data_IF_044123878674
#
_entry.id   IF_044123878674
#
_cell.length_a   1.000
_cell.length_b   1.000
_cell.length_c   1.000
_cell.angle_alpha   90.00
_cell.angle_beta   90.00
_cell.angle_gamma   90.00
#
_symmetry.space_group_name_H-M   'P 1'
#
loop_
_entity.id
_entity.type
_entity.pdbx_description
1 polymer ?
#
# COMPACT_ATOMS: atom_id res chain seq x y z
N UNK A 1 1.46 28.90 15.74
CA UNK A 1 2.10 28.14 16.59
C UNK A 1 0.93 27.33 16.73
N UNK A 2 0.57 26.48 16.41
CA UNK A 2 -0.28 25.14 16.68
C UNK A 2 0.47 23.93 17.75
N UNK A 3 -0.36 23.91 18.52
CA UNK A 3 0.30 23.24 19.60
C UNK A 3 0.35 21.23 19.32
N UNK A 4 1.64 20.87 18.44
CA UNK A 4 1.44 19.82 18.03
C UNK A 4 2.39 18.59 19.26
N UNK A 5 1.39 18.54 20.31
CA UNK A 5 1.47 17.87 20.97
C UNK A 5 1.33 16.02 20.75
N UNK A 6 2.03 15.82 19.83
CA UNK A 6 2.09 14.17 19.54
C UNK A 6 1.70 12.93 20.67
N UNK A 7 1.55 13.11 21.51
CA UNK A 7 1.09 12.38 22.80
C UNK A 7 -0.55 11.79 22.79
N UNK A 8 -0.57 11.06 21.46
CA UNK A 8 -1.71 10.50 21.45
C UNK A 8 -2.56 10.37 22.50
N UNK A 9 -3.58 10.97 23.07
CA UNK A 9 -3.79 11.10 24.63
C UNK A 9 -5.23 9.66 24.16
N UNK A 10 -4.58 8.55 24.75
CA UNK A 10 -5.30 7.18 25.02
C UNK A 10 -5.85 7.56 25.70
N UNK A 11 -7.80 7.23 25.89
CA UNK A 11 -8.39 7.81 26.52
C UNK A 11 -8.22 6.35 27.57
N UNK A 12 -8.32 6.67 29.08
CA UNK A 12 -7.94 5.16 29.71
C UNK A 12 -8.77 4.14 29.80
N UNK A 13 -10.42 4.50 29.50
CA UNK A 13 -11.13 3.59 29.10
C UNK A 13 -11.68 3.37 27.64
N UNK A 14 -11.85 4.03 26.66
CA UNK A 14 -11.20 3.63 25.26
C UNK A 14 -12.13 4.84 24.46
N UNK A 15 -13.16 4.56 23.56
CA UNK A 15 -13.39 5.35 22.21
C UNK A 15 -14.68 4.94 21.65
N UNK A 16 -15.98 5.10 21.93
CA UNK A 16 -16.83 4.62 21.35
C UNK A 16 -17.39 5.68 20.18
N UNK A 17 -17.73 5.40 19.17
CA UNK A 17 -18.30 5.41 17.59
C UNK A 17 -19.63 5.39 18.20
N UNK A 18 -20.66 6.45 17.86
CA UNK A 18 -22.16 6.36 17.95
C UNK A 18 -22.76 6.94 16.41
N UNK A 19 -23.75 6.79 15.83
CA UNK A 19 -24.34 7.40 15.11
C UNK A 19 -23.92 7.52 13.77
N UNK A 20 -22.88 6.31 13.12
CA UNK A 20 -22.11 6.01 12.30
C UNK A 20 -22.95 4.91 11.51
N UNK A 21 -22.24 5.62 10.54
CA UNK A 21 -22.84 4.45 8.95
C UNK A 21 -21.90 3.23 9.00
N UNK A 22 -21.68 2.45 9.18
CA UNK A 22 -20.48 0.94 9.36
C UNK A 22 -20.19 0.60 8.19
N UNK A 23 -19.41 0.96 7.68
CA UNK A 23 -18.48 0.03 6.25
C UNK A 23 -17.38 -1.01 7.06
N UNK A 24 -18.95 -2.38 7.26
CA UNK A 24 -17.45 -3.23 8.00
C UNK A 24 -16.59 -3.69 7.22
N UNK A 25 -16.12 -4.00 5.45
CA UNK A 25 -15.41 -4.75 4.86
C UNK A 25 -15.75 -6.11 4.56
N UNK A 26 -17.07 -6.54 5.10
CA UNK A 26 -17.36 -7.78 5.04
C UNK A 26 -17.36 -7.86 3.30
N UNK A 27 -18.18 -7.14 2.17
CA UNK A 27 -18.87 -7.33 1.07
C UNK A 27 -20.09 -6.77 1.77
N UNK A 28 -20.81 -6.72 2.67
CA UNK A 28 -22.19 -6.92 2.63
C UNK A 28 -22.65 -5.17 2.72
N UNK A 29 -23.97 -4.42 2.71
CA UNK A 29 -23.93 -3.24 2.23
C UNK A 29 -23.80 -2.38 3.97
N UNK A 30 -23.89 -1.51 4.11
CA UNK A 30 -23.20 -0.43 5.53
C UNK A 30 -24.14 -0.43 5.93
N UNK A 31 -24.06 -0.57 7.66
CA UNK A 31 -25.39 0.08 8.70
C UNK A 31 -25.41 0.70 9.56
N UNK A 32 -26.44 1.13 10.20
CA UNK A 32 -25.95 2.16 10.95
C UNK A 32 -26.00 1.01 12.43
N UNK A 33 -24.47 2.10 13.21
CA UNK A 33 -24.68 1.16 14.47
C UNK A 33 -23.86 1.96 15.20
N UNK A 34 -22.96 1.12 16.45
CA UNK A 34 -22.14 1.68 17.08
C UNK A 34 -20.53 1.08 17.42
N UNK A 35 -19.62 1.61 17.40
CA UNK A 35 -18.25 0.62 17.53
C UNK A 35 -17.66 1.31 18.70
N UNK A 36 -17.54 0.10 19.47
CA UNK A 36 -16.55 0.29 20.82
C UNK A 36 -14.94 -0.05 20.54
N UNK A 37 -14.20 1.00 20.84
CA UNK A 37 -12.82 0.20 20.69
C UNK A 37 -11.85 0.56 22.33
N UNK A 38 -11.29 -0.41 22.41
CA UNK A 38 -10.98 -0.86 24.16
C UNK A 38 -9.51 -0.77 23.51
N UNK A 39 -8.30 -0.19 23.96
CA UNK A 39 -7.05 -0.43 23.83
C UNK A 39 -6.74 -0.49 22.29
N UNK A 40 -6.12 -1.06 21.79
CA UNK A 40 -5.66 -0.96 20.06
C UNK A 40 -7.11 -1.71 19.50
N UNK A 41 -8.17 -2.42 20.24
CA UNK A 41 -8.82 -3.33 19.16
C UNK A 41 -10.38 -2.93 19.63
N UNK A 42 -10.88 -3.39 18.30
CA UNK A 42 -12.92 -3.42 18.36
C UNK A 42 -13.08 -4.39 19.26
N UNK A 43 -13.84 -3.36 20.30
CA UNK A 43 -14.48 -4.41 21.64
C UNK A 43 -15.42 -4.89 21.27
N UNK A 44 -16.84 -4.21 20.61
CA UNK A 44 -17.90 -4.59 20.22
C UNK A 44 -18.36 -3.91 18.99
N UNK A 45 -19.48 -4.44 18.50
CA UNK A 45 -20.24 -3.67 17.36
C UNK A 45 -21.83 -3.73 17.51
N UNK A 46 -22.49 -2.73 17.64
CA UNK A 46 -23.79 -3.07 17.90
C UNK A 46 -25.01 -2.51 16.64
N UNK A 47 -25.32 -3.37 16.07
CA UNK A 47 -25.91 -2.68 14.95
C UNK A 47 -27.38 -2.38 15.38
N UNK A 48 -28.04 -1.02 15.01
CA UNK A 48 -29.06 -0.30 15.00
C UNK A 48 -29.03 1.46 15.18
N UNK A 49 -30.04 1.92 15.67
CA UNK A 49 -30.18 3.27 16.33
C UNK A 49 -29.26 3.37 17.30
N UNK A 50 -28.60 4.25 17.59
CA UNK A 50 -27.77 4.67 19.47
C UNK A 50 -29.22 4.79 20.31
N UNK A 51 -29.11 3.93 21.11
CA UNK A 51 -29.91 3.83 22.80
C UNK A 51 -29.48 4.97 23.43
N UNK A 52 -28.28 5.61 23.09
CA UNK A 52 -27.85 6.16 23.90
C UNK A 52 -27.66 7.89 23.66
N UNK A 53 -28.16 8.53 24.45
CA UNK A 53 -28.01 10.37 24.10
C UNK A 53 -26.54 10.66 24.18
N UNK A 54 -26.26 11.55 23.19
CA UNK A 54 -24.88 11.69 23.21
C UNK A 54 -23.96 12.47 24.18
N UNK A 55 -24.83 12.39 26.04
CA UNK A 55 -23.98 12.65 26.67
C UNK A 55 -23.63 11.44 28.02
N UNK A 56 -23.74 10.69 27.58
CA UNK A 56 -23.27 9.25 28.57
C UNK A 56 -23.09 8.28 28.03
N UNK A 57 -21.76 7.81 27.85
CA UNK A 57 -20.85 6.61 27.76
C UNK A 57 -21.69 5.62 28.56
N UNK A 58 -22.18 4.54 28.14
CA UNK A 58 -22.79 3.12 29.30
C UNK A 58 -21.77 2.26 29.56
N UNK A 59 -20.58 2.34 28.84
CA UNK A 59 -19.24 1.76 29.15
C UNK A 59 -18.28 2.53 29.87
N UNK A 60 -18.34 3.29 31.06
CA UNK A 60 -17.44 3.38 32.59
C UNK A 60 -16.06 4.47 32.00
N UNK A 61 -16.77 5.24 31.28
CA UNK A 61 -16.20 6.58 30.76
C UNK A 61 -15.34 6.90 29.05
N UNK A 62 -15.81 5.97 28.83
CA UNK A 62 -15.36 5.48 27.12
C UNK A 62 -15.66 7.33 26.85
N UNK A 63 -14.41 7.73 25.60
CA UNK A 63 -14.71 9.02 25.03
C UNK A 63 -15.79 9.10 23.92
N UNK A 64 -16.94 9.38 23.39
CA UNK A 64 -18.46 9.38 22.93
C UNK A 64 -17.70 9.87 21.93
N UNK A 65 -17.86 9.83 20.49
CA UNK A 65 -17.50 10.82 19.10
C UNK A 65 -19.00 9.94 19.06
N UNK A 66 -19.94 11.21 18.10
CA UNK A 66 -20.89 11.38 17.50
C UNK A 66 -20.00 11.21 16.10
N UNK A 67 -21.14 10.44 15.14
CA UNK A 67 -20.45 10.27 13.72
C UNK A 67 -20.90 11.21 12.98
N UNK A 68 -22.77 11.25 13.40
CA UNK A 68 -23.53 12.33 12.76
C UNK A 68 -23.65 11.41 11.43
N UNK A 69 -24.18 10.49 11.04
CA UNK A 69 -24.27 9.96 9.88
C UNK A 69 -22.87 9.64 9.15
N UNK A 70 -21.73 9.86 9.21
CA UNK A 70 -20.70 9.47 8.85
C UNK A 70 -20.33 8.05 8.41
N UNK A 71 -19.53 7.66 7.90
CA UNK A 71 -19.29 6.50 7.53
C UNK A 71 -18.12 6.02 7.88
N UNK A 72 -18.09 5.25 9.23
CA UNK A 72 -16.74 4.13 9.67
C UNK A 72 -16.44 3.31 9.14
N UNK A 73 -15.40 3.27 8.66
CA UNK A 73 -14.69 1.77 7.69
C UNK A 73 -12.92 1.62 8.00
N UNK A 74 -12.69 0.76 7.70
CA UNK A 74 -11.23 -0.11 8.08
C UNK A 74 -10.40 1.29 7.64
N UNK A 75 -9.34 1.37 8.34
CA UNK A 75 -8.44 2.00 7.60
C UNK A 75 -7.80 1.84 6.01
N UNK A 76 -7.42 2.38 5.12
CA UNK A 76 -6.38 2.18 3.81
C UNK A 76 -5.64 1.52 4.21
N UNK A 77 -5.03 0.57 3.19
CA UNK A 77 -4.14 -0.32 3.37
C UNK A 77 -3.25 -0.25 1.60
N UNK A 78 -2.13 0.10 1.63
CA UNK A 78 -1.90 0.62 -0.05
C UNK A 78 -0.44 -0.71 0.36
N UNK A 79 -0.92 -1.90 -1.22
CA UNK A 79 0.25 -3.41 -0.91
C UNK A 79 1.68 -2.88 -1.89
N UNK A 80 1.69 -1.78 -1.91
CA UNK A 80 2.84 -1.06 -3.03
C UNK A 80 3.54 0.00 -2.83
N UNK A 81 4.01 0.03 -1.96
CA UNK A 81 4.69 0.94 -1.04
C UNK A 81 6.06 1.62 -1.06
N UNK A 82 6.57 2.83 -1.74
CA UNK A 82 7.52 2.99 -1.80
C UNK A 82 7.80 4.71 -0.92
N UNK A 83 8.30 4.50 0.73
CA UNK A 83 8.10 5.26 1.38
C UNK A 83 9.32 6.04 1.11
N UNK A 84 10.71 5.69 0.69
CA UNK A 84 11.92 6.30 0.37
C UNK A 84 12.20 6.80 -1.08
N UNK A 85 10.88 6.52 -1.63
CA UNK A 85 11.67 7.29 -3.17
C UNK A 85 10.80 8.88 -3.46
N UNK A 86 10.45 9.38 -1.94
CA UNK A 86 10.47 10.76 -1.45
C UNK A 86 9.67 11.40 -2.77
N UNK A 87 8.57 10.86 -3.31
CA UNK A 87 7.80 12.51 -4.65
C UNK A 87 9.34 12.70 -5.49
N UNK A 88 10.57 12.12 -5.78
CA UNK A 88 11.69 12.25 -7.05
C UNK A 88 11.21 12.35 -7.98
N UNK A 89 11.66 13.95 -8.63
CA UNK A 89 11.80 14.22 -10.07
C UNK A 89 12.30 13.23 -11.18
N UNK A 90 13.28 12.08 -10.24
CA UNK A 90 13.46 10.82 -11.01
C UNK A 90 14.45 10.10 -10.38
N UNK A 91 14.95 8.87 -10.44
CA UNK A 91 16.09 8.22 -10.40
C UNK A 91 17.41 8.87 -9.40
N UNK A 92 18.05 9.77 -10.14
CA UNK A 92 18.80 10.29 -9.60
C UNK A 92 19.19 10.71 -8.20
N UNK A 93 18.02 12.05 -8.30
CA UNK A 93 18.25 12.31 -6.22
C UNK A 93 17.46 10.90 -5.40
N UNK A 94 17.00 9.98 -6.01
CA UNK A 94 17.34 8.99 -5.04
C UNK A 94 18.35 8.42 -4.45
N UNK A 95 18.90 8.12 -5.56
CA UNK A 95 20.22 7.10 -5.46
C UNK A 95 21.25 8.23 -5.02
N UNK A 96 21.34 9.12 -5.33
CA UNK A 96 22.85 10.67 -4.39
C UNK A 96 21.99 11.28 -3.32
N UNK A 97 21.02 10.81 -2.49
CA UNK A 97 20.76 11.81 -1.60
C UNK A 97 21.31 10.71 -0.42
N UNK A 98 22.13 11.61 1.11
CA UNK A 98 22.95 11.16 1.86
C UNK A 98 22.03 10.16 2.78
N UNK A 99 22.39 9.56 3.39
CA UNK A 99 21.66 8.44 4.14
C UNK A 99 21.01 8.96 5.11
N UNK A 100 21.19 10.41 5.98
CA UNK A 100 20.90 10.55 7.18
C UNK A 100 19.56 11.83 6.31
N UNK A 101 19.84 12.26 5.44
CA UNK A 101 18.66 12.90 5.06
C UNK A 101 17.63 12.23 4.50
N UNK A 102 17.86 11.15 3.82
CA UNK A 102 16.79 10.41 3.29
C UNK A 102 16.54 9.76 4.20
N UNK A 103 16.72 9.76 5.57
CA UNK A 103 15.83 9.15 6.44
C UNK A 103 14.69 10.09 6.96
N UNK A 104 14.98 11.09 6.81
CA UNK A 104 14.10 12.61 7.26
C UNK A 104 12.78 12.72 6.36
N UNK A 105 13.34 12.86 5.24
CA UNK A 105 12.71 12.53 4.10
C UNK A 105 11.76 11.30 3.98
N UNK A 106 12.34 9.89 4.12
CA UNK A 106 11.47 9.06 4.11
C UNK A 106 10.40 8.93 5.70
N UNK A 107 10.06 9.44 6.62
CA UNK A 107 9.80 9.81 7.56
C UNK A 107 8.44 10.54 7.07
N UNK A 108 8.57 11.49 6.73
CA UNK A 108 7.89 12.41 6.18
C UNK A 108 6.82 12.44 4.98
N UNK A 109 7.32 10.99 3.99
CA UNK A 109 6.52 10.34 3.50
C UNK A 109 5.48 9.45 3.77
N UNK A 110 5.83 8.84 4.57
CA UNK A 110 5.29 8.26 6.12
C UNK A 110 4.10 8.97 6.77
N UNK A 111 4.41 10.06 7.00
CA UNK A 111 3.58 10.33 7.73
C UNK A 111 2.71 11.37 6.56
N UNK A 112 2.57 11.38 5.16
CA UNK A 112 2.10 11.87 4.30
C UNK A 112 1.01 11.00 3.99
N UNK A 113 1.19 9.04 4.06
CA UNK A 113 0.27 8.41 3.77
C UNK A 113 -0.23 7.89 4.35
N UNK A 114 -0.35 8.24 5.81
CA UNK A 114 -1.04 8.03 7.01
C UNK A 114 -2.19 9.36 7.02
N UNK A 115 -1.82 10.48 6.80
CA UNK A 115 -2.17 11.57 6.42
C UNK A 115 -3.43 11.40 5.39
N UNK A 116 -3.23 10.50 4.68
CA UNK A 116 -3.98 10.26 3.51
C UNK A 116 -4.97 9.18 3.49
N UNK A 117 -5.40 8.94 4.81
CA UNK A 117 -6.20 7.77 5.56
C UNK A 117 -5.74 6.35 4.97
N UNK A 118 -4.25 5.82 4.97
CA UNK A 118 -3.55 5.02 4.99
C UNK A 118 -2.90 4.38 6.26
N UNK A 119 -3.63 3.63 7.06
CA UNK A 119 -3.18 3.44 8.49
C UNK A 119 -2.38 2.02 7.97
N UNK A 120 -1.67 1.44 7.22
CA UNK A 120 -0.92 0.25 6.68
C UNK A 120 -0.77 0.34 5.37
N UNK A 121 0.56 -0.48 5.55
CA UNK A 121 1.51 -0.53 4.18
C UNK A 121 2.60 -1.10 3.69
N UNK A 122 2.51 -2.24 2.60
CA UNK A 122 3.95 -3.00 2.62
C UNK A 122 4.80 -2.40 1.81
N UNK A 123 6.20 -2.53 2.29
CA UNK A 123 7.14 -1.40 1.70
C UNK A 123 7.51 -2.93 0.39
N UNK A 124 7.61 -2.36 -0.68
CA UNK A 124 7.88 -3.10 -1.97
C UNK A 124 9.60 -2.72 -2.17
N UNK A 125 9.90 -1.16 -2.07
CA UNK A 125 11.23 -1.23 -2.08
C UNK A 125 12.13 -0.07 -1.58
N UNK A 126 12.77 -0.16 -0.93
CA UNK A 126 13.74 1.33 0.04
C UNK A 126 14.90 1.06 -1.09
N UNK A 127 15.00 2.49 -1.18
CA UNK A 127 16.13 3.12 -1.58
C UNK A 127 17.56 3.01 -1.29
N UNK A 128 17.37 2.57 -0.23
CA UNK A 128 18.57 1.77 0.83
C UNK A 128 18.46 1.00 2.17
N UNK A 129 19.72 0.19 2.37
CA UNK A 129 19.53 -0.92 2.90
C UNK A 129 18.40 -1.42 4.20
N UNK A 130 18.39 -0.04 4.63
CA UNK A 130 17.40 0.23 5.94
C UNK A 130 16.80 0.88 6.47
N UNK A 131 16.53 1.81 5.55
CA UNK A 131 15.34 2.87 5.68
C UNK A 131 14.19 2.28 6.02
N UNK A 132 13.97 1.57 5.59
CA UNK A 132 12.27 1.28 5.53
C UNK A 132 12.43 0.24 7.16
N UNK A 133 13.09 -0.27 7.32
CA UNK A 133 13.60 -0.92 8.99
C UNK A 133 13.56 0.11 9.86
N UNK A 134 14.41 0.88 10.12
CA UNK A 134 14.35 2.07 11.11
C UNK A 134 13.00 3.04 10.98
N UNK A 135 12.27 3.02 9.72
CA UNK A 135 11.14 4.18 9.69
C UNK A 135 10.51 2.91 10.35
N UNK A 136 9.95 2.02 9.88
CA UNK A 136 9.28 1.21 10.70
C UNK A 136 9.27 0.44 12.62
N UNK A 137 10.65 0.64 12.78
CA UNK A 137 10.83 1.33 14.15
C UNK A 137 10.36 1.99 14.83
N UNK A 138 10.84 3.09 14.27
CA UNK A 138 10.21 4.59 14.92
C UNK A 138 8.86 4.86 15.08
N UNK A 139 8.05 4.41 14.29
CA UNK A 139 7.03 4.23 14.09
C UNK A 139 6.22 3.46 15.16
N UNK A 140 6.59 2.11 15.24
CA UNK A 140 6.22 1.00 16.03
C UNK A 140 6.67 1.47 17.67
N UNK A 141 7.14 2.30 17.49
CA UNK A 141 7.79 3.28 18.99
C UNK A 141 6.88 4.42 19.27
N UNK A 142 6.22 4.61 18.36
CA UNK A 142 5.49 5.95 18.61
C UNK A 142 5.93 6.74 18.43
N UNK A 143 7.42 7.22 18.25
CA UNK A 143 8.45 8.23 18.15
C UNK A 143 7.96 9.12 16.79
N UNK A 144 7.38 8.61 15.77
CA UNK A 144 7.03 9.24 14.44
C UNK A 144 6.03 8.78 13.89
N UNK A 145 5.03 9.20 13.33
CA UNK A 145 3.61 9.00 12.44
C UNK A 145 3.86 8.34 11.33
N UNK A 146 3.10 7.43 11.28
CA UNK A 146 3.36 6.79 9.57
C UNK A 146 2.42 5.44 10.40
N UNK A 147 2.21 4.80 8.58
CA UNK A 147 0.92 3.43 8.68
C UNK A 147 1.89 2.45 9.51
N UNK A 148 1.00 1.32 10.04
CA UNK A 148 1.46 -0.12 10.42
C UNK A 148 2.30 -0.35 8.66
N UNK A 149 3.84 -0.83 9.27
CA UNK A 149 4.41 -0.95 8.06
C UNK A 149 5.21 -2.35 8.12
N UNK A 150 5.12 -2.62 7.18
CA UNK A 150 6.13 -3.92 6.61
C UNK A 150 7.38 -3.44 6.03
N UNK A 151 8.96 -4.09 6.55
CA UNK A 151 10.02 -3.01 5.63
C UNK A 151 10.50 -3.80 4.65
N UNK A 152 10.67 -3.66 3.75
CA UNK A 152 11.90 -3.70 2.17
C UNK A 152 12.89 -3.40 2.85
N UNK A 153 13.63 -4.05 1.52
CA UNK A 153 14.89 -3.91 1.75
C UNK A 153 15.31 -3.02 -0.18
N UNK A 154 16.23 -2.83 -0.10
CA UNK A 154 16.55 -2.61 -1.38
C UNK A 154 16.08 -3.54 -3.00
N UNK A 155 15.51 -3.08 -3.81
CA UNK A 155 15.20 -4.67 -4.66
C UNK A 155 15.92 -5.35 -4.91
N UNK A 156 16.37 -6.79 -5.33
CA UNK A 156 17.28 -7.22 -6.02
C UNK A 156 17.16 -7.85 -7.34
N UNK A 157 18.14 -7.38 -8.15
CA UNK A 157 17.96 -7.25 -9.64
C UNK A 157 19.18 -7.68 -10.16
N UNK A 158 19.49 -8.42 -11.41
CA UNK A 158 20.33 -8.83 -12.71
C UNK A 158 21.34 -7.60 -12.94
N UNK A 159 22.63 -7.97 -13.35
CA UNK A 159 23.50 -7.03 -13.85
C UNK A 159 22.18 -6.83 -15.43
N UNK A 160 22.88 -5.16 -15.78
CA UNK A 160 21.39 -4.92 -16.87
C UNK A 160 20.06 -4.94 -16.56
N UNK A 161 19.44 -5.72 -15.34
CA UNK A 161 18.10 -5.65 -14.82
C UNK A 161 17.62 -4.02 -14.40
N UNK A 162 16.27 -4.31 -14.07
CA UNK A 162 15.55 -3.52 -13.47
C UNK A 162 16.37 -3.10 -12.27
N UNK A 163 16.93 -1.43 -11.67
CA UNK A 163 17.27 -1.02 -10.85
C UNK A 163 18.90 -1.28 -10.64
N UNK A 164 19.40 -1.73 -12.20
CA UNK A 164 21.13 -1.22 -12.16
C UNK A 164 21.35 -0.34 -12.92
N UNK A 165 20.77 0.92 -12.53
CA UNK A 165 20.99 2.19 -13.04
C UNK A 165 22.42 2.76 -13.03
N UNK A 166 23.86 2.36 -12.52
CA UNK A 166 24.54 3.24 -12.83
C UNK A 166 24.99 2.72 -14.06
N UNK A 167 25.93 3.60 -14.70
CA UNK A 167 26.49 3.67 -16.09
C UNK A 167 27.32 2.63 -16.20
N UNK A 168 27.37 1.96 -17.24
CA UNK A 168 28.04 0.81 -17.77
C UNK A 168 29.80 1.00 -17.82
N UNK A 169 30.09 2.27 -18.30
CA UNK A 169 31.27 2.77 -18.14
C UNK A 169 31.71 3.10 -16.03
N UNK A 170 30.80 3.26 -15.92
CA UNK A 170 31.30 3.61 -14.09
C UNK A 170 31.04 2.75 -13.36
N UNK A 171 31.65 1.39 -12.86
CA UNK A 171 31.38 1.13 -11.60
C UNK A 171 31.17 1.60 -10.79
N UNK A 172 29.84 2.14 -10.01
CA UNK A 172 29.58 2.22 -8.62
C UNK A 172 28.88 1.00 -7.72
N UNK A 173 29.20 0.04 -7.02
CA UNK A 173 28.77 -0.45 -6.30
C UNK A 173 28.13 0.51 -5.29
N UNK A 174 26.88 0.31 -4.95
CA UNK A 174 26.14 1.44 -4.00
C UNK A 174 25.44 2.76 -4.87
N UNK A 175 25.64 2.68 -5.93
CA UNK A 175 25.09 3.90 -6.62
C UNK A 175 23.74 3.52 -7.33
N UNK A 176 23.84 2.10 -7.39
CA UNK A 176 22.02 1.29 -8.07
C UNK A 176 20.70 1.39 -6.95
N UNK A 177 19.85 1.50 -7.57
CA UNK A 177 18.35 1.76 -6.74
C UNK A 177 18.07 0.44 -6.33
N UNK A 178 18.30 -0.81 -7.14
CA UNK A 178 18.41 -2.22 -6.83
C UNK A 178 20.12 -2.69 -5.97
N UNK A 179 20.28 -3.44 -5.78
CA UNK A 179 21.28 -4.36 -5.14
C UNK A 179 21.60 -5.78 -6.49
N UNK A 180 22.33 -5.13 -7.38
CA UNK A 180 23.26 -5.97 -8.53
C UNK A 180 23.09 -7.38 -8.07
N UNK A 181 23.04 -8.73 -8.38
CA UNK A 181 23.86 -9.60 -8.46
C UNK A 181 23.52 -10.56 -9.78
N UNK A 182 24.56 -11.66 -9.74
CA UNK A 182 24.75 -12.43 -10.63
C UNK A 182 24.93 -13.86 -10.34
N UNK A 183 23.98 -14.92 -10.71
CA UNK A 183 24.18 -16.22 -9.95
C UNK A 183 23.43 -16.24 -8.72
N UNK A 184 23.15 -17.78 -8.08
CA UNK A 184 22.18 -18.03 -7.11
C UNK A 184 23.21 -18.09 -6.11
N UNK A 185 24.50 -18.01 -5.81
CA UNK A 185 24.95 -17.52 -4.67
C UNK A 185 25.20 -16.31 -4.17
N UNK A 186 25.17 -14.98 -5.09
CA UNK A 186 24.92 -14.15 -4.82
C UNK A 186 23.43 -13.93 -4.13
N UNK A 187 22.75 -14.07 -5.07
CA UNK A 187 20.99 -14.11 -4.53
C UNK A 187 20.88 -14.56 -2.88
N UNK A 188 21.86 -15.62 -2.88
CA UNK A 188 21.82 -16.55 -1.38
C UNK A 188 22.63 -15.41 -0.36
N UNK A 189 23.62 -14.71 -0.76
CA UNK A 189 24.17 -13.87 0.28
C UNK A 189 23.41 -12.70 0.36
N UNK A 190 22.70 -12.00 -0.33
CA UNK A 190 21.88 -10.62 -0.75
C UNK A 190 21.07 -10.90 0.28
N UNK A 191 20.28 -12.24 0.29
CA UNK A 191 19.06 -12.13 0.57
C UNK A 191 19.00 -12.77 2.62
N UNK A 192 20.23 -13.01 3.24
CA UNK A 192 20.66 -13.52 4.17
C UNK A 192 20.88 -12.02 4.64
N UNK A 193 21.63 -11.16 3.63
CA UNK A 193 22.08 -10.12 4.17
C UNK A 193 21.06 -9.08 4.62
N UNK A 194 20.10 -9.06 3.67
CA UNK A 194 18.69 -8.39 3.97
C UNK A 194 17.89 -8.81 5.25
N UNK A 195 17.78 -9.86 5.32
CA UNK A 195 17.19 -10.71 6.42
C UNK A 195 17.73 -10.06 7.87
N UNK A 196 19.12 -10.17 7.83
CA UNK A 196 19.63 -9.58 8.98
C UNK A 196 19.82 -8.51 8.97
N UNK A 197 19.45 -7.14 7.55
CA UNK A 197 19.06 -5.53 8.21
C UNK A 197 17.41 -5.83 8.99
N UNK A 198 16.98 -6.81 9.27
CA UNK A 198 15.39 -7.28 9.62
C UNK A 198 14.35 -6.49 8.75
N UNK A 199 14.74 -6.89 7.61
CA UNK A 199 13.38 -6.61 6.36
C UNK A 199 12.47 -7.58 7.01
N UNK A 200 11.25 -7.30 6.43
CA UNK A 200 9.98 -8.08 6.58
C UNK A 200 9.85 -9.40 5.24
N UNK A 201 10.27 -8.60 4.04
CA UNK A 201 10.20 -9.16 2.36
C UNK A 201 11.48 -8.66 1.65
N UNK A 202 11.14 -10.16 1.41
CA UNK A 202 12.24 -9.68 0.18
C UNK A 202 11.85 -9.26 -2.02
N UNK A 203 12.20 -8.42 -1.97
CA UNK A 203 11.81 -7.83 -3.52
C UNK A 203 12.39 -8.36 -4.56
N UNK A 204 12.18 -9.23 -5.73
CA UNK A 204 12.94 -9.16 -6.82
C UNK A 204 12.52 -8.31 -8.05
N UNK A 205 13.74 -8.46 -8.40
CA UNK A 205 12.88 -7.87 -10.21
C UNK A 205 13.12 -8.68 -11.02
N UNK A 206 11.83 -9.40 -11.49
CA UNK A 206 12.16 -10.50 -12.37
C UNK A 206 11.66 -10.07 -13.76
N UNK A 207 11.36 -8.57 -14.14
CA UNK A 207 11.06 -7.83 -15.55
C UNK A 207 11.68 -6.93 -15.86
N UNK A 208 11.50 -6.32 -17.13
CA UNK A 208 11.97 -5.49 -17.21
C UNK A 208 11.02 -3.76 -17.22
N UNK A 209 11.84 -2.42 -16.93
CA UNK A 209 10.91 -1.34 -16.77
C UNK A 209 11.36 -0.06 -18.03
N UNK A 210 10.38 0.14 -19.28
CA UNK A 210 10.29 0.84 -19.90
C UNK A 210 11.19 2.23 -19.80
N UNK A 211 11.14 2.83 -18.89
CA UNK A 211 11.99 4.01 -18.48
C UNK A 211 13.53 3.57 -18.04
N UNK A 212 13.69 2.24 -17.57
CA UNK A 212 15.36 2.17 -17.49
C UNK A 212 16.01 1.88 -18.42
N UNK A 213 15.19 1.38 -19.99
CA UNK A 213 16.01 1.61 -21.00
C UNK A 213 16.02 -0.06 -21.15
N UNK A 214 14.93 -1.36 -19.95
CA UNK A 214 14.99 -2.98 -20.61
C UNK A 214 13.47 -2.93 -20.88
N UNK A 215 13.37 -3.58 -21.70
CA UNK A 215 11.52 -3.64 -21.97
C UNK A 215 10.77 -4.75 -21.08
N UNK A 216 9.36 -4.21 -20.60
CA UNK A 216 8.77 -4.65 -19.52
C UNK A 216 8.32 -5.74 -19.79
N UNK A 217 8.57 -6.67 -21.13
CA UNK A 217 8.56 -7.74 -21.41
C UNK A 217 9.60 -8.75 -21.19
N UNK A 218 10.80 -8.47 -21.27
CA UNK A 218 11.74 -8.87 -20.77
C UNK A 218 12.23 -9.86 -19.28
N UNK A 219 12.77 -11.00 -19.18
CA UNK A 219 12.49 -11.41 -17.82
C UNK A 219 14.33 -12.09 -17.70
N UNK A 220 15.44 -11.20 -17.32
CA UNK A 220 16.39 -11.41 -16.73
C UNK A 220 16.70 -12.35 -15.89
N UNK A 221 16.18 -12.42 -14.90
CA UNK A 221 16.28 -13.12 -13.77
C UNK A 221 16.43 -14.48 -13.70
N UNK A 222 17.14 -15.47 -13.46
CA UNK A 222 17.23 -17.04 -13.89
C UNK A 222 16.21 -17.78 -12.96
N UNK A 223 15.37 -18.84 -13.57
CA UNK A 223 14.61 -19.97 -12.61
C UNK A 223 15.56 -20.27 -11.41
N UNK A 224 16.96 -20.39 -11.66
CA UNK A 224 17.41 -21.07 -10.39
C UNK A 224 17.80 -19.56 -9.71
N UNK A 225 18.04 -18.66 -9.79
CA UNK A 225 18.45 -17.03 -9.12
C UNK A 225 16.77 -17.07 -8.48
N UNK A 226 15.81 -17.50 -8.79
CA UNK A 226 14.45 -17.03 -8.23
C UNK A 226 14.13 -18.08 -7.24
N UNK A 227 14.85 -19.50 -7.79
CA UNK A 227 14.10 -20.43 -6.71
C UNK A 227 15.46 -20.52 -5.28
N UNK A 228 16.78 -20.06 -5.68
CA UNK A 228 17.16 -19.39 -4.12
C UNK A 228 16.73 -19.04 -3.46
N UNK A 229 16.23 -17.73 -4.05
CA UNK A 229 15.77 -16.23 -3.04
C UNK A 229 14.33 -16.69 -2.51
N UNK A 230 13.76 -17.79 -3.07
CA UNK A 230 12.40 -18.33 -2.58
C UNK A 230 13.07 -20.05 -1.82
N UNK A 231 14.04 -19.87 -1.67
CA UNK A 231 14.50 -21.03 -0.68
C UNK A 231 14.77 -20.24 0.84
N UNK A 232 15.62 -19.21 0.29
CA UNK A 232 16.16 -18.95 1.39
C UNK A 232 15.07 -17.86 2.56
N UNK A 233 14.32 -17.17 1.70
CA UNK A 233 13.47 -16.50 2.15
C UNK A 233 11.98 -17.13 2.84
N UNK A 234 11.94 -18.60 2.57
CA UNK A 234 11.05 -19.67 3.06
C UNK A 234 11.35 -20.40 4.67
N UNK A 235 12.70 -20.52 4.39
CA UNK A 235 13.76 -20.79 5.81
C UNK A 235 13.26 -20.22 5.96
N UNK A 236 13.56 -18.60 6.56
CA UNK A 236 13.27 -18.15 7.55
C UNK A 236 12.12 -17.18 7.65
N UNK A 237 10.92 -17.86 6.92
CA UNK A 237 9.49 -17.19 7.23
C UNK A 237 9.34 -15.89 6.89
N UNK A 238 10.19 -15.52 5.54
CA UNK A 238 10.06 -14.14 5.11
C UNK A 238 9.38 -14.31 3.82
N UNK A 239 8.23 -13.24 3.65
CA UNK A 239 7.57 -12.88 2.39
C UNK A 239 8.47 -12.02 1.05
N UNK A 240 7.94 -13.09 -0.26
CA UNK A 240 8.85 -12.90 -1.56
C UNK A 240 7.78 -11.90 -1.91
N UNK A 241 8.53 -10.61 -2.61
CA UNK A 241 7.56 -9.77 -3.71
C UNK A 241 8.08 -9.45 -4.82
N UNK A 242 7.22 -9.44 -6.09
CA UNK A 242 8.47 -9.04 -6.80
C UNK A 242 7.68 -7.77 -7.69
N UNK A 243 8.56 -7.27 -9.00
CA UNK A 243 7.93 -6.66 -10.18
C UNK A 243 8.15 -7.67 -10.94
N UNK A 244 7.21 -7.94 -11.56
CA UNK A 244 6.50 -9.22 -12.50
C UNK A 244 5.79 -8.88 -13.92
N UNK A 245 5.97 -8.04 -14.71
CA UNK A 245 5.10 -7.38 -15.81
C UNK A 245 4.96 -8.73 -17.01
N UNK A 246 6.06 -9.01 -17.39
CA UNK A 246 5.99 -10.18 -18.60
C UNK A 246 5.35 -11.71 -18.17
N UNK A 247 4.63 -12.42 -18.96
CA UNK A 247 4.19 -13.38 -18.86
C UNK A 247 5.03 -14.49 -18.33
N UNK A 248 6.37 -14.55 -18.39
CA UNK A 248 7.13 -15.46 -18.06
C UNK A 248 7.68 -14.87 -16.82
N UNK A 249 7.80 -13.42 -15.82
CA UNK A 249 8.11 -13.15 -14.91
C UNK A 249 6.91 -14.00 -13.53
N UNK A 250 5.47 -13.73 -14.12
CA UNK A 250 4.83 -13.67 -13.24
C UNK A 250 4.49 -15.41 -13.01
N UNK A 251 4.86 -16.22 -14.24
CA UNK A 251 4.59 -17.90 -13.85
C UNK A 251 5.88 -18.39 -13.23
N UNK A 252 7.32 -17.95 -12.97
CA UNK A 252 8.07 -18.11 -12.07
C UNK A 252 7.88 -17.31 -10.87
N UNK A 253 7.08 -16.17 -10.98
CA UNK A 253 6.33 -15.81 -9.48
C UNK A 253 5.43 -17.30 -8.79
N UNK A 254 4.43 -17.80 -9.77
CA UNK A 254 3.14 -18.81 -9.60
C UNK A 254 4.15 -20.05 -8.97
N UNK A 255 5.57 -20.79 -9.76
CA UNK A 255 6.08 -21.81 -9.58
C UNK A 255 7.35 -21.58 -8.40
N UNK A 256 7.59 -20.64 -7.80
CA UNK A 256 8.44 -20.49 -7.00
C UNK A 256 7.73 -20.15 -5.25
N UNK A 257 6.08 -19.93 -5.47
CA UNK A 257 5.37 -19.10 -4.27
C UNK A 257 5.91 -17.87 -3.96
N UNK A 258 5.92 -17.21 -4.82
CA UNK A 258 5.91 -15.40 -4.28
C UNK A 258 4.71 -14.62 -4.74
N UNK A 259 4.87 -14.66 -2.80
CA UNK A 259 3.29 -14.30 -2.72
C UNK A 259 2.54 -12.94 -3.02
N UNK A 260 3.79 -11.91 -3.45
CA UNK A 260 2.92 -10.43 -4.30
C UNK A 260 3.70 -10.31 -5.42
N UNK A 261 2.67 -10.23 -6.02
CA UNK A 261 3.36 -10.06 -7.88
C UNK A 261 2.51 -9.02 -8.02
N UNK A 262 3.58 -7.38 -8.48
CA UNK A 262 3.51 -6.46 -8.99
C UNK A 262 3.38 -6.49 -10.24
N UNK A 263 2.31 -5.34 -10.85
CA UNK A 263 2.06 -5.05 -12.25
C UNK A 263 1.46 -6.38 -12.87
N UNK A 264 2.27 -6.98 -13.39
CA UNK A 264 1.50 -8.37 -14.18
C UNK A 264 0.45 -8.29 -15.22
N UNK A 265 1.06 -6.84 -16.03
CA UNK A 265 0.31 -6.05 -17.37
C UNK A 265 0.41 -7.63 -18.17
N UNK A 266 1.63 -7.85 -18.67
CA UNK A 266 1.48 -8.71 -19.84
C UNK A 266 1.40 -10.05 -19.46
N UNK A 267 0.54 -10.89 -18.17
CA UNK A 267 0.16 -12.23 -18.04
C UNK A 267 -0.20 -12.77 -19.10
N UNK A 268 -0.25 -13.88 -19.88
CA UNK A 268 -1.12 -14.51 -20.56
C UNK A 268 -2.02 -15.37 -20.03
N UNK A 269 -2.69 -16.54 -20.69
CA UNK A 269 -3.75 -17.17 -20.56
C UNK A 269 -3.65 -18.32 -20.09
N UNK A 270 -2.19 -18.84 -19.82
CA UNK A 270 -1.59 -19.79 -19.11
C UNK A 270 -0.77 -19.39 -17.81
N UNK A 271 -0.27 -18.17 -17.61
CA UNK A 271 -0.56 -17.30 -16.24
C UNK A 271 -1.45 -17.23 -15.74
N UNK A 272 -2.73 -16.84 -16.31
CA UNK A 272 -4.05 -16.64 -15.88
C UNK A 272 -4.44 -17.74 -15.14
N UNK A 273 -4.46 -18.86 -15.65
CA UNK A 273 -5.24 -20.55 -15.33
C UNK A 273 -4.01 -20.83 -14.39
N UNK A 274 -2.75 -20.28 -14.58
CA UNK A 274 -2.01 -20.95 -13.42
C UNK A 274 -2.17 -20.17 -11.85
N UNK A 275 -2.67 -18.33 -11.87
CA UNK A 275 -2.71 -17.44 -11.19
C UNK A 275 -4.06 -17.95 -10.30
N UNK A 276 -5.13 -18.40 -11.26
CA UNK A 276 -6.77 -18.56 -10.58
C UNK A 276 -6.40 -19.95 -10.09
N UNK A 277 -5.79 -21.24 -10.23
CA UNK A 277 -5.35 -22.28 -9.66
C UNK A 277 -4.59 -22.05 -8.19
N UNK A 278 -3.83 -20.68 -8.03
CA UNK A 278 -3.46 -20.46 -7.13
C UNK A 278 -3.63 -19.16 -5.98
N UNK A 279 -5.18 -19.06 -6.52
CA UNK A 279 -5.40 -17.80 -5.89
C UNK A 279 -5.79 -17.49 -4.31
N UNK A 280 -5.68 -18.25 -3.97
CA UNK A 280 -5.50 -18.61 -2.43
C UNK A 280 -4.08 -18.33 -1.75
N UNK A 281 -2.95 -17.95 -2.67
CA UNK A 281 -1.55 -17.85 -2.49
C UNK A 281 -1.50 -16.94 -2.69
N UNK A 282 -1.86 -15.84 -3.78
CA UNK A 282 -1.29 -15.03 -4.42
C UNK A 282 -1.90 -13.63 -4.50
N UNK A 283 -1.28 -12.42 -4.76
CA UNK A 283 -2.14 -11.66 -4.55
C UNK A 283 -1.54 -10.58 -5.59
N UNK A 284 -2.26 -10.10 -6.50
CA UNK A 284 -1.58 -8.84 -7.33
C UNK A 284 -1.99 -7.76 -7.69
N UNK A 285 -1.02 -6.44 -7.15
CA UNK A 285 -1.42 -4.94 -7.47
C UNK A 285 -0.22 -4.29 -8.41
N UNK A 286 -1.51 -4.19 -9.55
CA UNK A 286 -1.09 -3.71 -11.02
C UNK A 286 -0.09 -2.49 -10.74
N UNK A 287 0.39 -1.58 -10.25
CA UNK A 287 1.14 -0.14 -10.09
C UNK A 287 0.52 0.86 -11.42
N UNK A 288 -1.55 0.52 -11.24
CA UNK A 288 -2.51 1.15 -12.35
C UNK A 288 -1.51 2.74 -12.12
N UNK A 289 -1.28 3.21 -11.46
CA UNK A 289 -1.49 5.27 -11.24
C UNK A 289 0.15 4.87 -12.07
N UNK A 290 1.28 4.69 -11.51
CA UNK A 290 2.43 4.57 -12.51
C UNK A 290 2.75 4.52 -14.00
N UNK A 291 1.32 3.69 -14.35
CA UNK A 291 1.29 3.55 -16.15
C UNK A 291 0.72 4.46 -16.62
N UNK A 292 -0.84 5.32 -15.62
CA UNK A 292 -1.51 6.53 -16.09
C UNK A 292 -0.26 7.91 -16.21
N UNK A 293 0.05 7.92 -14.66
CA UNK A 293 1.07 9.02 -14.80
C UNK A 293 2.04 9.64 -15.72
N UNK A 294 2.63 8.44 -15.66
CA UNK A 294 3.71 8.09 -16.79
C UNK A 294 3.27 8.45 -18.03
N UNK A 295 2.42 7.36 -18.50
CA UNK A 295 1.81 8.03 -20.00
C UNK A 295 1.43 9.40 -20.37
N UNK A 296 0.53 9.68 -19.06
CA UNK A 296 0.09 11.12 -19.31
C UNK A 296 0.18 12.40 -18.80
N UNK A 297 0.75 12.30 -17.49
CA UNK A 297 1.23 13.72 -16.87
C UNK A 297 2.36 13.31 -16.23
N UNK A 298 3.38 12.95 -17.53
CA UNK A 298 5.00 13.37 -16.84
C UNK A 298 5.76 14.07 -17.51
N UNK A 299 4.75 14.95 -18.22
CA UNK A 299 5.71 15.81 -19.27
C UNK A 299 6.78 17.03 -18.85
N UNK A 300 6.70 17.18 -17.70
CA UNK A 300 7.29 18.10 -16.60
C UNK A 300 8.46 17.66 -16.19
N UNK A 301 8.84 15.97 -16.08
CA UNK A 301 9.90 15.30 -15.70
C UNK A 301 10.33 14.56 -17.12
N UNK A 302 10.63 15.56 -18.49
CA UNK A 302 10.72 15.14 -19.36
C UNK A 302 9.91 14.11 -20.28
N UNK A 303 8.73 13.35 -20.08
CA UNK A 303 8.15 12.52 -20.72
C UNK A 303 7.10 12.92 -21.27
N UNK A 304 7.46 13.40 -22.67
CA UNK A 304 6.36 13.84 -23.36
C UNK A 304 5.15 13.04 -23.96
N UNK A 305 3.57 13.54 -24.04
CA UNK A 305 2.74 12.67 -24.09
C UNK A 305 3.02 12.60 -26.09
N UNK A 306 2.82 11.10 -26.56
CA UNK A 306 3.06 10.75 -27.73
C UNK A 306 4.77 10.50 -28.29
N UNK A 307 5.64 10.80 -26.94
CA UNK A 307 6.75 10.39 -27.37
C UNK A 307 7.11 8.18 -27.29
N UNK A 308 8.20 7.85 -28.07
CA UNK A 308 8.22 6.74 -28.09
C UNK A 308 7.81 5.75 -26.39
N UNK A 309 8.28 6.32 -25.26
CA UNK A 309 8.45 6.46 -24.09
C UNK A 309 7.11 5.87 -23.85
N UNK A 310 6.28 7.74 -24.02
CA UNK A 310 4.79 7.43 -23.56
C UNK A 310 3.71 6.43 -24.23
N UNK A 311 4.65 6.05 -25.54
CA UNK A 311 3.45 5.17 -26.38
C UNK A 311 3.50 3.85 -25.59
N UNK A 312 4.72 3.71 -25.26
CA UNK A 312 4.99 2.04 -24.79
C UNK A 312 3.98 1.83 -23.43
N UNK A 313 4.14 3.01 -22.73
CA UNK A 313 3.19 2.61 -21.53
C UNK A 313 1.59 3.15 -21.41
N UNK A 314 1.61 3.85 -23.02
CA UNK A 314 -0.22 3.78 -23.17
C UNK A 314 -0.64 1.75 -23.03
N UNK A 315 0.17 1.84 -24.15
CA UNK A 315 0.21 0.09 -24.85
C UNK A 315 0.34 -1.13 -23.64
N UNK A 316 1.17 -0.66 -22.46
CA UNK A 316 1.51 -1.23 -21.51
C UNK A 316 -0.08 -1.20 -20.55
N UNK A 317 -0.81 -0.09 -20.16
CA UNK A 317 -1.73 0.46 -19.80
C UNK A 317 -2.64 -0.36 -20.32
N UNK A 318 -2.83 -0.33 -21.90
CA UNK A 318 -4.03 -1.19 -22.38
C UNK A 318 -4.16 -2.70 -21.94
N UNK A 319 -3.12 -3.13 -22.06
CA UNK A 319 -2.75 -4.43 -21.79
C UNK A 319 -3.61 -5.00 -20.00
N UNK A 320 -2.34 -3.88 -19.18
CA UNK A 320 -2.52 -3.98 -17.75
C UNK A 320 -4.47 -4.26 -17.72
N UNK A 321 -5.33 -3.27 -18.33
CA UNK A 321 -6.51 -2.37 -17.65
C UNK A 321 -7.17 -3.95 -18.83
N UNK A 322 -7.09 -4.68 -19.53
CA UNK A 322 -7.68 -5.97 -19.83
C UNK A 322 -7.11 -7.20 -19.04
N UNK A 323 -5.95 -7.42 -18.93
CA UNK A 323 -5.43 -8.59 -17.77
C UNK A 323 -5.95 -8.33 -16.49
N UNK A 324 -6.35 -7.36 -15.94
CA UNK A 324 -6.50 -7.15 -14.50
C UNK A 324 -8.49 -7.24 -14.47
N UNK A 325 -9.00 -7.12 -15.66
CA UNK A 325 -10.27 -7.21 -15.65
C UNK A 325 -10.35 -8.25 -15.50
N UNK A 326 -9.79 -9.51 -16.50
CA UNK A 326 -9.45 -10.78 -16.41
C UNK A 326 -9.20 -11.48 -14.92
N UNK A 327 -8.17 -11.23 -14.65
CA UNK A 327 -7.88 -11.84 -13.07
C UNK A 327 -9.25 -11.37 -12.41
N UNK A 328 -9.78 -10.49 -12.05
CA UNK A 328 -10.93 -9.56 -11.14
C UNK A 328 -12.36 -10.67 -11.75
N UNK A 329 -12.41 -11.16 -12.86
CA UNK A 329 -13.71 -12.07 -13.29
C UNK A 329 -13.55 -13.69 -13.21
N UNK A 330 -11.97 -13.80 -12.59
CA UNK A 330 -11.71 -15.59 -12.34
C UNK A 330 -11.51 -15.18 -10.78
N UNK A 331 -11.74 -14.53 -10.03
CA UNK A 331 -11.63 -14.02 -8.58
C UNK A 331 -10.26 -13.85 -7.97
N UNK A 332 -9.24 -14.13 -8.36
CA UNK A 332 -8.15 -13.61 -8.38
C UNK A 332 -7.98 -12.09 -7.30
N UNK A 333 -7.25 -12.09 -6.27
CA UNK A 333 -7.39 -11.10 -5.89
C UNK A 333 -5.88 -10.08 -6.01
N UNK A 334 -7.09 -8.56 -5.86
CA UNK A 334 -6.13 -7.87 -6.77
C UNK A 334 -6.50 -6.60 -5.62
N UNK A 335 -5.30 -6.12 -5.24
CA UNK A 335 -4.96 -5.11 -4.34
C UNK A 335 -4.62 -3.90 -4.82
N UNK A 336 -5.23 -2.87 -4.18
CA UNK A 336 -4.95 -1.46 -4.22
C UNK A 336 -3.49 -1.33 -4.25
N UNK A 337 -2.22 -0.39 -5.16
CA UNK A 337 -0.88 -0.32 -4.87
C UNK A 337 -0.46 -0.03 -6.65
N UNK A 338 -0.50 1.75 -6.50
CA UNK A 338 -0.26 2.49 -7.72
C UNK A 338 1.13 2.60 -8.08
N UNK A 339 1.92 1.99 -6.99
CA UNK A 339 3.90 2.50 -7.41
C UNK A 339 4.02 3.65 -6.93
N UNK A 340 3.60 3.99 -5.89
CA UNK A 340 3.78 5.86 -5.77
C UNK A 340 4.58 6.10 -5.10
N UNK A 341 5.41 7.37 -5.38
CA UNK A 341 6.57 7.63 -4.86
C UNK A 341 7.72 9.15 -5.96
N UNK A 342 7.05 8.50 -7.03
CA UNK A 342 8.03 10.08 -7.89
C UNK A 342 7.02 11.25 -7.79
N UNK A 343 7.52 12.24 -8.48
CA UNK A 343 6.89 13.21 -8.62
C UNK A 343 5.60 13.23 -9.53
N UNK A 344 5.62 12.83 -10.42
CA UNK A 344 4.49 12.01 -11.16
C UNK A 344 3.02 11.67 -10.79
N UNK A 345 3.83 10.90 -9.95
CA UNK A 345 3.16 9.90 -9.18
C UNK A 345 3.04 9.54 -7.44
N UNK A 346 3.15 11.10 -6.78
CA UNK A 346 3.51 11.50 -5.74
C UNK A 346 2.70 10.31 -4.63
N UNK A 347 3.37 10.34 -3.35
CA UNK A 347 2.60 9.79 -2.09
C UNK A 347 1.77 10.51 -1.58
N UNK A 348 0.50 10.41 -0.75
CA UNK A 348 -0.43 11.43 -0.59
C UNK A 348 -1.75 11.55 -1.62
N UNK A 349 -1.86 11.04 -2.78
CA UNK A 349 -2.62 10.64 -4.01
C UNK A 349 -3.03 9.07 -3.55
N UNK A 350 -2.45 8.29 -3.16
CA UNK A 350 -2.78 6.61 -3.47
C UNK A 350 -4.75 6.32 -3.71
N UNK A 351 -5.21 6.89 -2.81
CA UNK A 351 -6.26 6.66 -2.98
C UNK A 351 -7.20 7.01 -3.93
N UNK A 352 -6.72 7.34 -4.95
CA UNK A 352 -7.30 7.28 -6.55
C UNK A 352 -7.25 6.04 -7.23
N UNK A 353 -6.42 5.52 -6.60
CA UNK A 353 -5.92 3.88 -7.41
C UNK A 353 -7.68 3.01 -7.12
N UNK A 354 -8.57 3.40 -5.69
CA UNK A 354 -10.03 2.88 -5.73
C UNK A 354 -10.65 3.51 -6.99
N UNK A 355 -10.71 5.15 -7.11
CA UNK A 355 -11.32 5.39 -8.17
C UNK A 355 -10.86 4.71 -9.57
N UNK A 356 -9.89 4.74 -9.83
CA UNK A 356 -9.46 3.84 -10.97
C UNK A 356 -9.70 2.62 -11.06
N UNK A 357 -9.78 1.54 -10.09
CA UNK A 357 -10.22 0.24 -10.24
C UNK A 357 -11.39 0.42 -10.53
N UNK A 358 -12.82 1.43 -9.99
CA UNK A 358 -14.02 1.18 -10.43
C UNK A 358 -14.17 1.71 -12.16
N UNK A 359 -13.39 3.04 -12.37
CA UNK A 359 -13.44 3.50 -13.44
C UNK A 359 -13.16 2.92 -14.86
N UNK A 360 -11.80 2.19 -14.53
CA UNK A 360 -11.00 1.10 -15.99
C UNK A 360 -11.45 -0.20 -15.29
N UNK A 361 -11.11 -0.90 -14.25
CA UNK A 361 -10.52 -2.14 -14.38
C UNK A 361 -12.39 -3.03 -14.05
N UNK A 362 -13.40 -2.31 -14.05
CA UNK A 362 -14.77 -2.73 -13.66
C UNK A 362 -15.20 -3.43 -12.02
N UNK A 363 -14.39 -2.98 -11.37
CA UNK A 363 -14.83 -3.07 -9.67
C UNK A 363 -16.09 -2.41 -9.60
N UNK A 364 -16.93 -2.87 -8.81
CA UNK A 364 -18.14 -2.26 -8.01
C UNK A 364 -17.45 -1.15 -6.96
N UNK A 365 -17.80 0.07 -6.14
CA UNK A 365 -16.99 0.31 -5.10
C UNK A 365 -16.87 -0.49 -4.02
N UNK A 366 -17.80 -1.22 -3.86
CA UNK A 366 -17.48 -2.17 -2.53
C UNK A 366 -16.33 -3.24 -3.05
N UNK A 367 -16.01 -3.60 -3.78
CA UNK A 367 -14.71 -4.41 -4.46
C UNK A 367 -13.71 -3.69 -4.24
N UNK A 368 -13.48 -2.37 -4.82
CA UNK A 368 -12.76 -1.33 -5.18
C UNK A 368 -11.93 -1.50 -2.89
N UNK A 369 -12.95 -0.88 -2.42
CA UNK A 369 -12.71 -0.52 -0.94
C UNK A 369 -12.16 -1.48 -0.13
N UNK A 370 -12.95 -2.77 -0.69
CA UNK A 370 -12.39 -4.66 -0.22
C UNK A 370 -11.03 -4.55 -0.48
N UNK A 371 -10.59 -4.11 -2.22
CA UNK A 371 -9.15 -4.38 -2.24
C UNK A 371 -7.96 -3.29 -1.64
N UNK A 372 -8.42 -2.17 -0.93
CA UNK A 372 -7.81 -1.59 -0.20
C UNK A 372 -7.99 -1.81 1.27
N UNK A 373 -9.04 -2.50 1.63
CA UNK A 373 -8.83 -2.98 3.12
C UNK A 373 -8.68 -4.47 3.68
N UNK A 374 -9.88 -4.99 3.30
CA UNK A 374 -9.92 -6.54 3.49
C UNK A 374 -8.93 -7.32 2.59
N UNK A 375 -8.72 -7.28 1.65
CA UNK A 375 -7.15 -8.22 0.99
C UNK A 375 -5.95 -7.37 1.39
N UNK A 376 -6.37 -6.18 1.86
CA UNK A 376 -5.05 -5.05 2.33
C UNK A 376 -4.88 -5.51 3.49
N UNK A 377 -5.73 -6.33 4.19
CA UNK A 377 -5.21 -6.99 5.57
C UNK A 377 -4.58 -8.25 5.07
N UNK A 378 -5.04 -8.97 4.19
CA UNK A 378 -4.27 -9.74 4.35
C UNK A 378 -3.14 -10.11 3.30
N UNK A 379 -2.62 -9.01 2.24
CA UNK A 379 -1.82 -9.14 2.51
C UNK A 379 -0.47 -8.86 2.64
N UNK A 380 -1.39 -8.05 4.11
CA UNK A 380 0.05 -7.39 5.46
C UNK A 380 -0.26 -9.14 6.33
N UNK A 381 -0.20 -10.21 5.63
CA UNK A 381 -0.49 -11.25 6.49
C UNK A 381 -0.50 -11.45 8.13
N UNK A 382 -1.97 -10.34 8.11
CA UNK A 382 -2.94 -9.91 9.27
C UNK A 382 -4.48 -10.22 8.93
N UNK A 383 -4.48 -10.86 7.98
CA UNK A 383 -6.33 -10.65 7.65
C UNK A 383 -6.98 -11.29 8.59
N UNK A 384 -6.73 -11.77 9.73
CA UNK A 384 -7.27 -12.18 10.76
C UNK A 384 -7.21 -10.94 11.70
N UNK A 385 -7.05 -10.03 11.86
CA UNK A 385 -6.94 -9.28 12.67
C UNK A 385 -7.09 -7.54 11.86
N UNK A 386 -6.71 -7.07 10.67
CA UNK A 386 -6.54 -5.95 10.27
C UNK A 386 -7.70 -6.38 8.89
N UNK A 387 -7.83 -4.85 8.87
CA UNK A 387 -8.43 -4.38 7.67
C UNK A 387 -10.15 -4.79 7.14
N UNK A 388 -10.60 -4.94 8.48
CA UNK A 388 -12.29 -5.17 8.88
C UNK A 388 -12.51 -4.54 9.84
N UNK A 389 -13.77 -4.22 9.83
CA UNK A 389 -14.50 -3.52 11.11
C UNK A 389 -15.11 -4.97 11.70
N UNK A 390 -14.65 -5.51 12.75
CA UNK A 390 -14.82 -7.02 13.16
C UNK A 390 -14.15 -6.98 14.64
N UNK A 391 -15.09 -7.86 15.81
CA UNK A 391 -14.90 -7.66 17.19
C UNK A 391 -13.90 -8.79 17.52
N UNK A 392 -12.16 -8.20 18.28
CA UNK A 392 -11.31 -8.76 18.06
C UNK A 392 -9.99 -7.67 17.43
N UNK A 393 -10.35 -7.12 16.23
CA UNK A 393 -9.81 -7.31 14.92
C UNK A 393 -9.08 -5.25 15.77
N UNK A 394 -7.83 -4.72 15.04
CA UNK A 394 -6.82 -3.99 15.39
C UNK A 394 -8.04 -2.16 15.11
N UNK A 395 -7.96 -1.71 16.31
CA UNK A 395 -8.80 -0.49 15.35
C UNK A 395 -8.30 0.68 14.88
N UNK A 396 -8.07 0.25 13.46
CA UNK A 396 -6.94 0.80 12.52
C UNK A 396 -8.52 1.21 11.57
N UNK A 397 -8.88 2.74 11.98
CA UNK A 397 -10.26 3.23 11.49
C UNK A 397 -10.33 4.34 10.60
N UNK A 398 -11.03 4.94 9.94
CA UNK A 398 -11.22 6.29 9.21
C UNK A 398 -12.83 6.48 9.36
N UNK A 399 -13.02 7.46 10.19
CA UNK A 399 -14.13 8.20 9.86
C UNK A 399 -14.45 9.67 8.45
N UNK A 400 -15.41 9.13 7.75
CA UNK A 400 -15.16 9.86 6.06
C UNK A 400 -17.00 10.44 6.17
N UNK A 401 -16.93 12.06 5.83
CA UNK A 401 -17.75 12.84 5.83
C UNK A 401 -18.72 12.11 3.99
N UNK A 402 -19.53 11.34 4.44
CA UNK A 402 -20.35 11.05 3.41
C UNK A 402 -20.06 9.70 3.69
N UNK A 403 -20.68 9.19 2.16
CA UNK A 403 -21.10 7.62 1.33
C UNK A 403 -19.76 6.98 -0.04
N UNK A 404 -18.63 6.54 1.01
CA UNK A 404 -17.77 6.36 -0.16
C UNK A 404 -18.23 4.89 -1.03
N UNK A 405 -19.39 3.91 -0.41
CA UNK A 405 -20.25 3.17 -2.12
C UNK A 405 -20.83 4.19 -3.13
N UNK A 406 -21.20 5.15 -2.84
CA UNK A 406 -22.16 6.22 -3.60
C UNK A 406 -21.15 6.73 -4.14
N UNK A 407 -19.44 7.23 -3.81
CA UNK A 407 -18.50 7.94 -4.33
C UNK A 407 -17.70 7.73 -3.72
N UNK A 408 -16.80 7.02 -4.39
CA UNK A 408 -14.94 6.47 -3.80
C UNK A 408 -14.01 7.48 -4.05
N UNK A 409 -14.33 8.53 -4.67
CA UNK A 409 -13.84 9.49 -4.78
C UNK A 409 -13.61 10.82 -3.74
N UNK A 410 -14.56 10.40 -2.47
CA UNK A 410 -14.26 11.38 -1.39
C UNK A 410 -13.49 10.82 -0.54
N UNK A 411 -12.89 9.57 -0.56
CA UNK A 411 -11.60 9.21 -0.11
C UNK A 411 -10.41 9.76 -0.33
N UNK A 412 -10.22 10.95 -1.52
CA UNK A 412 -9.07 11.33 -2.12
C UNK A 412 -8.73 12.89 -1.57
N UNK A 413 -10.27 13.57 -0.69
CA UNK A 413 -10.40 14.36 0.36
C UNK A 413 -9.87 14.19 1.61
N UNK A 414 -8.53 14.95 2.00
CA UNK A 414 -8.39 14.88 3.32
C UNK A 414 -9.38 15.58 4.21
N UNK A 415 -10.10 16.67 3.82
CA UNK A 415 -11.04 17.20 4.75
C UNK A 415 -12.56 16.65 4.85
N UNK A 416 -12.56 15.34 3.89
CA UNK A 416 -14.19 14.36 4.20
C UNK A 416 -13.51 13.28 4.92
N UNK A 417 -12.02 13.35 5.35
CA UNK A 417 -11.30 12.36 6.19
C UNK A 417 -11.13 13.14 7.62
N UNK A 418 -12.55 12.63 8.38
CA UNK A 418 -13.16 13.47 9.62
C UNK A 418 -11.64 12.71 10.89
N UNK A 419 -11.66 11.72 10.84
CA UNK A 419 -10.84 11.21 12.09
C UNK A 419 -10.22 9.71 11.09
N UNK A 420 -8.56 9.62 11.62
CA UNK A 420 -8.01 8.67 11.40
C UNK A 420 -7.41 8.18 12.93
N UNK A 421 -7.68 6.72 12.42
CA UNK A 421 -7.60 5.80 14.08
C UNK A 421 -6.31 4.85 13.61
N UNK A 422 -5.36 5.06 14.61
CA UNK A 422 -4.12 4.01 14.31
C UNK A 422 -4.13 3.00 15.57
N UNK A 423 -4.01 1.23 15.64
CA UNK A 423 -3.67 1.01 17.05
C UNK A 423 -4.57 1.91 18.11
N UNK A 424 -5.86 1.91 17.65
CA UNK A 424 -6.85 2.81 18.60
C UNK A 424 -6.88 4.33 19.14
N UNK A 425 -5.30 4.88 18.57
CA UNK A 425 -5.19 6.33 19.12
C UNK A 425 -5.72 6.93 17.09
N UNK A 426 -5.95 8.27 17.86
CA UNK A 426 -5.88 9.13 17.23
C UNK A 426 -4.80 9.81 16.50
N UNK A 427 -4.28 9.67 14.74
CA UNK A 427 -3.45 10.18 14.67
C UNK A 427 -4.11 11.62 14.22
N UNK A 428 -5.20 11.30 13.29
CA UNK A 428 -6.64 12.69 13.38
C UNK A 428 -7.58 13.09 13.77
N UNK A 429 -7.80 13.45 15.02
CA UNK A 429 -9.47 13.61 15.60
C UNK A 429 -10.03 13.97 15.15
N UNK A 430 -11.47 14.04 15.23
CA UNK A 430 -12.58 14.70 14.64
C UNK A 430 -12.45 16.04 15.61
N UNK A 431 -12.53 16.50 14.67
CA UNK A 431 -13.12 18.04 15.96
C UNK A 431 -14.84 18.29 16.14
N UNK A 432 -14.73 18.41 17.16
CA UNK A 432 -16.34 18.22 17.60
C UNK A 432 -17.00 19.34 18.04
N UNK A 433 -16.64 20.47 17.48
CA UNK A 433 -16.90 21.67 17.78
C UNK A 433 -17.41 21.85 16.58
N UNK A 434 -16.89 22.01 15.25
CA UNK A 434 -16.98 21.85 13.65
C UNK A 434 -18.09 21.21 13.38
N UNK A 435 -18.59 20.12 14.23
CA UNK A 435 -19.86 19.20 14.08
C UNK A 435 -21.29 19.94 14.28
N UNK A 436 -20.84 20.04 15.58
CA UNK A 436 -22.38 21.53 16.01
C UNK A 436 -22.37 22.52 14.72
N UNK A 437 -21.73 23.48 14.67
CA UNK A 437 -21.94 24.49 13.22
C UNK A 437 -22.46 23.93 11.71
N UNK A 438 -22.59 22.57 11.39
CA UNK A 438 -23.16 21.87 10.61
C UNK A 438 -24.17 21.61 10.35
N UNK A 439 -24.74 21.58 11.61
CA UNK A 439 -26.19 21.12 12.04
C UNK A 439 -27.06 22.74 11.94
N UNK A 440 -26.95 23.77 12.42
CA UNK A 440 -27.41 24.80 12.48
C UNK A 440 -26.78 25.67 10.79
N UNK A 441 -26.26 25.44 9.98
CA UNK A 441 -26.10 26.06 9.05
C UNK A 441 -27.46 25.36 7.70
#
# INVERSE_FOLDING_TARGET
>A
MADDNWNGTSSSNGTLFTNVRVLDATGEYPYTGEVLVQGNRIKQITKGSSRFGSSSSPYGGATVIDGMGATLMPGLIDAHLHLSWNNAPGIDPIQMMEVEEHMLVTMEMAKLVLDAGFTAGRGAAAAKPRLDVVCKKFINQGRFPGPRYLAAGPEITTVGGLGDSSPSHIPHEGLNLGIVVSGPEEIRRTVRQLIKYGVDSIKLNLSGESITGMGAEETPMSEEEVAMAASEARCRNKVLSAHARSSGSVKQCIRHGIQNIYHASFADEEALDMLEAAKDRHFVAPGIAWLINTARHAEQWGIKPGSPLSMEYERELEMCVETMKKMHRRGIRICIGGDYGFAWTPQGTNAKDIQTFVEMLGFSPMEAILASTKFGGQIMNMGDELGMIKEGYLADLLLVDGDPISDVRILQDKNRILAIMKDGKFHKAPRINEQRRRLTA
#
